data_IF_373899181414
#
_entry.id   IF_373899181414
#
_cell.length_a   1.000
_cell.length_b   1.000
_cell.length_c   1.000
_cell.angle_alpha   90.00
_cell.angle_beta   90.00
_cell.angle_gamma   90.00
#
_symmetry.space_group_name_H-M   'P 1'
#
loop_
_entity.id
_entity.type
_entity.pdbx_description
1 polymer ?
#
# COMPACT_ATOMS: atom_id res chain seq x y z
N UNK A 1 13.77 -13.52 0.52
CA UNK A 1 13.69 -12.67 1.64
C UNK A 1 12.49 -12.23 1.47
N UNK A 2 11.96 -12.72 2.09
CA UNK A 2 9.78 -11.86 1.63
C UNK A 2 9.77 -10.48 2.03
N UNK A 3 9.18 -9.65 1.32
CA UNK A 3 8.50 -7.99 1.71
C UNK A 3 8.57 -8.04 3.54
N UNK A 4 9.04 -7.04 4.14
CA UNK A 4 8.75 -6.96 5.25
C UNK A 4 7.55 -6.70 6.27
N UNK A 5 6.66 -6.88 5.15
CA UNK A 5 4.84 -6.41 5.63
C UNK A 5 4.78 -7.20 4.43
N UNK A 6 3.09 -7.50 4.41
CA UNK A 6 2.02 -7.46 3.41
C UNK A 6 1.36 -6.01 3.11
N UNK A 7 1.32 -6.00 1.70
CA UNK A 7 0.56 -5.14 1.11
C UNK A 7 -0.66 -5.35 0.18
N UNK A 8 -1.82 -4.67 0.60
CA UNK A 8 -2.59 -5.43 -0.43
C UNK A 8 -3.79 -3.84 -1.10
N UNK A 9 -3.98 -3.58 -1.89
CA UNK A 9 -5.45 -2.31 -2.38
C UNK A 9 -6.06 -2.77 -1.85
N UNK A 10 -6.89 -1.37 -1.36
CA UNK A 10 -8.38 -1.35 -0.61
C UNK A 10 -9.09 -1.06 -1.80
N UNK A 11 -8.71 0.32 -2.36
CA UNK A 11 -9.92 1.22 -3.31
C UNK A 11 -9.04 2.21 -3.88
N UNK A 12 -9.69 2.81 -5.33
CA UNK A 12 -9.19 3.72 -5.91
C UNK A 12 -10.02 4.97 -5.60
N UNK A 13 -9.56 5.90 -5.23
CA UNK A 13 -10.58 7.42 -5.78
C UNK A 13 -10.48 8.03 -6.48
N UNK A 14 -11.25 8.56 -7.52
CA UNK A 14 -10.88 9.43 -8.77
C UNK A 14 -11.12 10.99 -8.01
N UNK A 15 -10.02 11.48 -8.20
CA UNK A 15 -9.86 12.98 -7.78
C UNK A 15 -9.66 13.90 -8.97
N UNK A 16 -10.32 15.21 -8.83
CA UNK A 16 -10.08 16.24 -9.69
C UNK A 16 -9.01 17.54 -8.87
N UNK A 17 -7.48 17.17 -9.38
CA UNK A 17 -6.59 18.41 -8.65
C UNK A 17 -6.38 19.21 -9.83
N UNK A 18 -6.23 20.41 -9.55
CA UNK A 18 -6.05 21.35 -10.21
C UNK A 18 -6.70 21.72 -12.16
N UNK A 19 -8.19 20.91 -12.33
CA UNK A 19 -8.35 20.68 -13.27
C UNK A 19 -8.15 19.26 -13.82
N UNK A 20 -7.28 18.88 -13.47
CA UNK A 20 -6.20 17.28 -14.03
C UNK A 20 -7.36 16.00 -13.16
N UNK A 21 -7.97 15.22 -13.83
CA UNK A 21 -7.99 14.00 -13.12
C UNK A 21 -6.98 12.82 -12.95
N UNK A 22 -7.02 12.86 -11.36
CA UNK A 22 -5.76 11.84 -10.65
C UNK A 22 -6.47 10.69 -10.18
N UNK A 23 -5.86 9.54 -10.39
CA UNK A 23 -6.05 8.47 -9.89
C UNK A 23 -5.32 8.17 -8.54
N UNK A 24 -6.00 8.19 -7.17
CA UNK A 24 -5.47 7.74 -5.90
C UNK A 24 -5.57 6.61 -5.30
N UNK A 25 -4.48 5.34 -5.52
CA UNK A 25 -4.73 4.03 -5.24
C UNK A 25 -4.69 3.95 -3.63
N UNK A 26 -5.32 3.61 -2.88
CA UNK A 26 -4.67 3.27 -1.53
C UNK A 26 -4.73 1.74 -1.26
N UNK A 27 -3.76 1.55 -0.02
CA UNK A 27 -3.37 0.34 0.37
C UNK A 27 -3.29 0.24 1.66
N UNK A 28 -3.36 -0.75 2.49
CA UNK A 28 -3.50 -0.95 3.52
C UNK A 28 -2.02 -1.99 3.75
N UNK A 29 -0.90 -1.92 4.68
CA UNK A 29 -0.13 -2.47 5.39
C UNK A 29 -0.41 -3.59 6.24
N UNK A 30 -0.15 -4.93 6.33
CA UNK A 30 -0.12 -5.91 7.57
C UNK A 30 1.09 -6.71 7.97
N UNK A 31 0.95 -7.38 8.43
CA UNK A 31 1.82 -8.16 9.37
C UNK A 31 3.08 -8.24 9.17
N UNK A 32 3.70 -7.01 9.46
CA UNK A 32 4.95 -6.08 9.51
C UNK A 32 6.36 -6.98 10.51
N UNK A 33 7.12 -7.29 9.51
CA UNK A 33 8.14 -8.16 10.33
C UNK A 33 9.40 -7.40 10.61
N UNK A 34 9.38 -6.24 9.86
CA UNK A 34 10.85 -4.85 10.36
C UNK A 34 10.00 -3.86 10.64
N UNK A 35 10.55 -3.14 11.91
CA UNK A 35 9.37 -2.52 12.71
C UNK A 35 10.66 -1.31 12.66
N UNK A 36 11.36 -1.23 12.02
CA UNK A 36 12.80 -0.02 11.79
C UNK A 36 11.82 0.80 10.99
N UNK A 37 12.20 2.52 10.33
CA UNK A 37 11.43 2.90 9.47
C UNK A 37 12.46 1.91 8.25
N UNK A 38 11.34 1.88 7.43
CA UNK A 38 11.25 1.25 5.65
C UNK A 38 10.98 2.30 5.02
N UNK A 39 11.70 2.31 3.65
CA UNK A 39 10.72 2.36 2.15
C UNK A 39 9.94 1.70 1.42
N UNK A 40 9.01 1.59 0.82
CA UNK A 40 8.17 0.96 0.43
C UNK A 40 8.43 1.28 -1.16
N UNK A 41 8.82 0.71 -2.00
CA UNK A 41 8.30 0.67 -3.41
C UNK A 41 7.76 0.37 -4.05
N UNK A 42 6.73 0.71 -4.77
CA UNK A 42 5.75 0.39 -5.78
C UNK A 42 5.46 0.75 -6.63
N UNK A 43 5.22 -0.19 -7.94
CA UNK A 43 5.12 -0.27 -9.38
C UNK A 43 3.76 -0.49 -9.36
N UNK A 44 2.89 0.56 -9.81
CA UNK A 44 1.78 -0.14 -11.02
C UNK A 44 2.08 -0.59 -12.37
N UNK A 45 1.35 -1.92 -12.48
CA UNK A 45 1.56 -2.51 -13.80
C UNK A 45 0.58 -2.44 -14.48
N UNK A 46 0.71 -2.76 -15.74
CA UNK A 46 -0.91 -3.48 -16.92
C UNK A 46 -0.80 -4.79 -16.86
N UNK A 47 -1.71 -5.07 -17.56
CA UNK A 47 -1.83 -6.46 -17.59
C UNK A 47 -1.20 -7.21 -18.45
N UNK A 48 -0.03 -6.55 -18.92
CA UNK A 48 0.86 -6.96 -19.89
C UNK A 48 1.92 -7.52 -18.56
N UNK A 49 2.00 -7.06 -17.64
CA UNK A 49 3.16 -6.56 -16.56
C UNK A 49 3.86 -5.68 -16.52
N UNK A 50 3.78 -5.12 -18.04
CA UNK A 50 4.90 -3.76 -17.93
C UNK A 50 4.45 -2.89 -16.70
N UNK A 51 5.41 -2.04 -16.50
CA UNK A 51 5.42 -0.77 -15.07
C UNK A 51 4.54 0.07 -15.90
N UNK A 52 3.78 0.83 -15.46
CA UNK A 52 3.00 2.09 -15.99
C UNK A 52 3.32 3.36 -15.03
N UNK A 53 3.93 2.99 -13.86
CA UNK A 53 4.05 4.12 -12.88
C UNK A 53 5.28 3.33 -11.79
N UNK A 54 6.05 4.77 -10.94
CA UNK A 54 6.50 3.93 -9.93
C UNK A 54 7.04 5.01 -8.83
N UNK A 55 6.27 4.48 -7.34
CA UNK A 55 6.00 5.04 -6.36
C UNK A 55 7.12 4.84 -4.73
N UNK A 56 7.24 5.78 -4.20
CA UNK A 56 8.48 5.43 -3.16
C UNK A 56 7.12 6.23 -1.83
N UNK A 57 7.04 5.23 -0.55
CA UNK A 57 6.39 5.90 0.01
C UNK A 57 7.07 5.33 1.43
N UNK A 58 7.74 6.64 2.40
CA UNK A 58 8.50 6.45 3.68
C UNK A 58 7.52 5.89 5.01
N UNK A 59 7.82 4.92 5.21
CA UNK A 59 7.16 4.08 6.51
C UNK A 59 7.69 4.05 7.85
N UNK A 60 7.55 5.49 8.85
CA UNK A 60 8.00 5.46 9.98
C UNK A 60 8.48 3.98 10.58
N UNK A 61 9.33 4.13 11.95
CA UNK A 61 9.28 3.08 12.53
C UNK A 61 8.34 3.09 13.34
N UNK A 62 7.93 1.94 13.86
CA UNK A 62 6.47 1.61 14.71
C UNK A 62 6.73 0.40 15.40
N UNK A 63 5.81 0.67 16.22
CA UNK A 63 5.92 -0.49 17.28
C UNK A 63 4.16 -1.33 17.17
N UNK A 64 3.97 -2.56 17.77
CA UNK A 64 2.67 -2.68 18.02
C UNK A 64 2.29 -3.54 19.25
N UNK A 65 0.82 -3.82 19.28
CA UNK A 65 0.45 -4.14 20.51
C UNK A 65 -0.73 -5.20 20.18
N UNK A 66 -0.52 -6.77 20.70
CA UNK A 66 -1.38 -7.91 20.14
C UNK A 66 -2.49 -7.73 21.08
N UNK A 67 -3.52 -7.41 20.64
CA UNK A 67 -5.40 -7.29 20.82
C UNK A 67 -6.03 -8.31 20.40
N UNK A 68 -6.93 -9.14 21.68
CA UNK A 68 -7.51 -10.14 22.06
C UNK A 68 -8.92 -9.24 21.24
N UNK A 69 -9.47 -9.83 19.92
CA UNK A 69 -10.95 -9.60 19.99
C UNK A 69 -11.84 -9.96 21.09
N UNK A 70 -12.52 -9.05 22.03
CA UNK A 70 -13.20 -9.28 23.36
C UNK A 70 -14.36 -10.46 22.86
N UNK A 71 -14.85 -10.48 21.68
CA UNK A 71 -15.95 -11.64 21.45
C UNK A 71 -15.52 -13.30 21.14
N UNK A 72 -14.09 -12.84 20.80
CA UNK A 72 -13.64 -14.45 20.43
C UNK A 72 -11.70 -14.13 21.20
N UNK A 73 -11.66 -14.55 22.36
CA UNK A 73 -10.40 -14.34 22.43
C UNK A 73 -9.01 -15.12 22.28
N UNK A 74 -9.98 -16.16 21.31
CA UNK A 74 -8.47 -16.79 19.87
C UNK A 74 -8.34 -16.06 19.15
N UNK A 75 -8.64 -15.05 18.76
CA UNK A 75 -8.23 -14.34 17.51
C UNK A 75 -7.35 -12.86 18.33
N UNK A 76 -6.27 -13.03 17.63
CA UNK A 76 -5.43 -11.89 17.97
C UNK A 76 -5.40 -11.00 16.73
N UNK A 77 -4.96 -9.84 17.12
CA UNK A 77 -4.54 -8.37 15.97
C UNK A 77 -3.71 -7.61 16.36
N UNK A 78 -2.52 -7.37 15.63
CA UNK A 78 -1.70 -6.38 15.40
C UNK A 78 -2.51 -5.14 15.45
N UNK A 79 -2.65 -4.61 16.39
CA UNK A 79 -2.53 -2.96 16.65
C UNK A 79 -1.08 -2.40 16.56
N UNK A 80 -0.60 -1.25 15.37
CA UNK A 80 0.34 -0.50 15.28
C UNK A 80 0.06 0.86 15.51
N UNK A 81 0.85 1.14 16.37
CA UNK A 81 0.87 2.78 17.07
C UNK A 81 1.21 3.86 15.84
N UNK A 82 1.15 3.65 14.33
CA UNK A 82 1.28 4.04 13.35
C UNK A 82 0.32 4.02 12.04
N UNK A 83 -0.12 4.90 11.18
CA UNK A 83 -0.88 4.65 9.77
C UNK A 83 -0.58 3.61 9.18
N UNK A 84 -1.71 2.41 9.24
CA UNK A 84 -1.87 1.21 8.12
C UNK A 84 -2.10 1.81 7.19
N UNK A 85 -2.34 2.71 6.64
CA UNK A 85 -3.01 3.36 5.23
C UNK A 85 -2.00 4.25 4.54
N UNK A 86 -1.71 3.97 3.05
CA UNK A 86 -1.02 4.60 2.76
C UNK A 86 -1.57 4.87 1.26
N UNK A 87 -1.63 6.24 0.18
CA UNK A 87 -1.97 6.64 -0.71
C UNK A 87 -1.37 7.07 -1.74
N UNK A 88 -1.16 6.62 -3.04
CA UNK A 88 -0.56 6.78 -3.91
C UNK A 88 -1.06 7.34 -4.94
N UNK A 89 -0.69 8.79 -5.55
CA UNK A 89 -1.47 9.47 -6.59
C UNK A 89 -0.90 8.89 -7.97
N UNK A 90 -1.47 8.49 -9.05
CA UNK A 90 -0.95 7.68 -9.80
C UNK A 90 -1.05 8.61 -11.43
N UNK A 91 -0.97 7.67 -12.53
CA UNK A 91 -0.99 8.54 -13.86
C UNK A 91 -2.57 8.34 -14.29
N UNK A 92 -2.96 8.68 -15.34
CA UNK A 92 -4.58 8.64 -15.35
C UNK A 92 -4.29 7.20 -16.52
N UNK A 93 -3.54 6.26 -16.96
CA UNK A 93 -3.24 5.15 -17.55
C UNK A 93 -3.97 4.14 -16.16
N UNK A 94 -4.94 3.67 -16.21
CA UNK A 94 -5.46 2.31 -15.80
C UNK A 94 -4.35 0.63 -15.67
N UNK A 95 -3.44 1.00 -14.10
CA UNK A 95 -2.92 -0.06 -14.10
C UNK A 95 -4.17 -1.50 -13.37
N UNK A 96 -3.86 -2.57 -13.76
CA UNK A 96 -4.52 -3.95 -13.52
C UNK A 96 -3.83 -4.61 -11.98
N UNK A 97 -2.40 -3.97 -11.99
CA UNK A 97 -2.14 -4.46 -10.30
C UNK A 97 -0.82 -3.49 -10.12
N UNK A 98 0.10 -4.22 -9.11
CA UNK A 98 1.09 -3.47 -8.63
C UNK A 98 1.90 -4.29 -8.16
N UNK A 99 2.93 -4.36 -8.44
CA UNK A 99 4.18 -5.07 -7.44
C UNK A 99 4.88 -3.59 -6.74
N UNK A 100 5.38 -4.76 -5.24
CA UNK A 100 6.00 -4.09 -4.31
C UNK A 100 7.06 -4.65 -3.62
N UNK A 101 8.40 -3.74 -2.57
CA UNK A 101 9.26 -4.34 -2.24
C UNK A 101 9.07 -3.30 -1.06
N UNK A 102 10.18 -3.59 -0.04
CA UNK A 102 10.57 -3.17 0.70
C UNK A 102 11.97 -2.80 0.96
N UNK A 103 12.68 -1.73 1.48
CA UNK A 103 13.79 -1.31 1.60
C UNK A 103 14.00 -1.09 2.80
N UNK A 104 15.41 -1.87 3.85
CA UNK A 104 15.65 -1.35 4.94
C UNK A 104 16.78 -0.73 5.20
N UNK A 105 17.32 0.41 5.81
CA UNK A 105 18.80 0.97 5.95
C UNK A 105 18.55 1.18 4.93
N UNK A 106 20.47 1.14 3.90
CA UNK A 106 21.10 1.86 3.11
C UNK A 106 20.69 0.83 1.98
N UNK A 107 20.87 -0.23 1.78
CA UNK A 107 21.02 -1.64 0.98
C UNK A 107 20.14 -2.58 1.08
N UNK A 108 19.59 -3.05 1.94
CA UNK A 108 18.48 -4.22 2.44
C UNK A 108 16.94 -4.09 1.38
N UNK A 109 17.30 -4.16 0.35
CA UNK A 109 16.06 -4.82 -0.47
C UNK A 109 15.49 -6.52 -0.07
N UNK A 110 14.05 -6.47 0.01
CA UNK A 110 13.40 -7.57 0.11
C UNK A 110 13.19 -8.08 -1.28
N UNK A 111 12.59 -9.57 -1.39
CA UNK A 111 11.65 -9.79 -2.59
C UNK A 111 11.00 -8.75 -3.04
N UNK A 112 10.48 -9.37 -4.06
CA UNK A 112 9.51 -8.20 -4.43
C UNK A 112 8.15 -9.14 -4.95
N UNK A 113 7.09 -8.72 -4.03
CA UNK A 113 5.99 -9.06 -4.24
C UNK A 113 4.73 -8.50 -5.60
N UNK A 114 3.92 -9.22 -5.77
CA UNK A 114 2.95 -8.59 -6.58
C UNK A 114 1.56 -8.96 -6.49
N UNK A 115 0.92 -8.05 -6.79
CA UNK A 115 -1.08 -8.76 -6.74
C UNK A 115 -2.05 -7.60 -7.49
N UNK A 116 -2.49 -7.79 -7.20
CA UNK A 116 -3.81 -6.94 -8.47
C UNK A 116 -4.19 -5.77 -7.86
N UNK A 117 -5.14 -4.72 -8.46
CA UNK A 117 -5.82 -3.84 -7.69
C UNK A 117 -7.02 -4.61 -7.37
N UNK A 118 -7.45 -5.42 -6.89
CA UNK A 118 -8.92 -5.67 -6.39
C UNK A 118 -9.25 -4.97 -5.13
N UNK A 119 -10.42 -4.13 -4.92
CA UNK A 119 -10.86 -2.98 -4.26
C UNK A 119 -12.28 -2.10 -5.53
N UNK A 120 -12.87 -1.58 -4.41
CA UNK A 120 -13.75 -0.48 -5.24
C UNK A 120 -13.01 0.49 -5.78
N UNK A 121 -14.02 1.41 -6.60
CA UNK A 121 -13.60 2.28 -7.19
C UNK A 121 -15.16 3.44 -7.07
N UNK A 122 -14.09 4.72 -6.51
CA UNK A 122 -14.83 5.55 -5.96
C UNK A 122 -14.68 6.59 -6.60
N UNK A 123 -15.74 7.39 -6.91
CA UNK A 123 -15.62 8.91 -8.05
C UNK A 123 -15.75 10.01 -7.10
N UNK A 124 -14.96 10.70 -6.61
CA UNK A 124 -14.76 11.59 -5.79
C UNK A 124 -14.90 13.29 -6.46
N UNK A 125 -14.82 12.94 -7.97
CA UNK A 125 -14.67 13.61 -8.38
C UNK A 125 -16.07 14.78 -8.81
N UNK A 126 -16.93 14.42 -7.76
CA UNK A 126 -18.45 15.36 -8.34
C UNK A 126 -18.37 16.17 -6.70
N UNK A 127 -17.39 15.62 -5.70
CA UNK A 127 -17.51 16.71 -4.71
C UNK A 127 -16.52 18.28 -4.02
N UNK A 128 -15.80 18.30 -5.38
CA UNK A 128 -14.54 19.15 -5.53
C UNK A 128 -15.29 20.18 -5.76
#
# INVERSE_FOLDING_TARGET
>A
MNPALVLSHTKTSLLVEKGQLINRYWFRWSDRTDLRALVLRVELIDDEGNRVDSFSVKLPRTRFQIIKDPDDPAKEFRQYDTPIYVSIDGTPKAPTGFRYRTVTGLLKKSATAEARLDGGYEDLSMFN
#
